data_IF_107949159025
#
_entry.id   IF_107949159025
#
_cell.length_a   1.000
_cell.length_b   1.000
_cell.length_c   1.000
_cell.angle_alpha   90.00
_cell.angle_beta   90.00
_cell.angle_gamma   90.00
#
_symmetry.space_group_name_H-M   'P 1'
#
loop_
_entity.id
_entity.type
_entity.pdbx_description
1 polymer ?
#
# COMPACT_ATOMS: atom_id res chain seq x y z
N UNK A 1 -38.17 17.96 -42.89
CA UNK A 1 -38.52 19.35 -43.17
C UNK A 1 -37.61 20.35 -41.91
N UNK A 2 -36.25 20.42 -41.77
CA UNK A 2 -35.54 21.16 -41.13
C UNK A 2 -35.39 22.75 -40.89
N UNK A 3 -36.16 23.43 -39.78
CA UNK A 3 -35.95 25.07 -39.89
C UNK A 3 -34.57 25.44 -39.32
N UNK A 4 -34.35 26.10 -40.21
CA UNK A 4 -32.92 26.63 -39.84
C UNK A 4 -33.23 27.86 -38.94
N UNK A 5 -33.04 28.33 -37.95
CA UNK A 5 -32.98 29.45 -36.75
C UNK A 5 -32.01 30.43 -37.07
N UNK A 6 -31.93 31.41 -37.70
CA UNK A 6 -31.35 32.70 -37.92
C UNK A 6 -30.83 33.06 -36.54
N UNK A 7 -29.66 32.90 -36.36
CA UNK A 7 -28.60 33.44 -35.16
C UNK A 7 -28.64 35.23 -35.28
N UNK A 8 -28.98 35.72 -34.22
CA UNK A 8 -29.21 37.16 -34.18
C UNK A 8 -27.94 37.76 -33.76
N UNK A 9 -27.20 38.46 -34.38
CA UNK A 9 -25.75 39.42 -34.02
C UNK A 9 -26.01 40.62 -32.90
N UNK A 10 -25.84 39.93 -31.85
CA UNK A 10 -25.75 41.19 -30.89
C UNK A 10 -24.60 42.26 -30.68
N UNK A 11 -24.37 43.30 -30.22
CA UNK A 11 -23.94 44.34 -30.09
C UNK A 11 -22.78 44.25 -29.45
N UNK A 12 -21.36 44.94 -30.35
CA UNK A 12 -20.20 45.04 -29.67
C UNK A 12 -20.62 46.50 -28.66
N UNK A 13 -20.17 46.04 -27.28
CA UNK A 13 -20.02 47.03 -26.10
C UNK A 13 -18.77 47.82 -25.62
N UNK A 14 -18.41 48.51 -26.07
CA UNK A 14 -17.08 49.26 -26.37
C UNK A 14 -16.32 49.47 -24.89
N UNK A 15 -15.53 48.27 -23.90
CA UNK A 15 -15.37 48.25 -22.84
C UNK A 15 -14.10 48.80 -23.02
N UNK A 16 -13.84 50.11 -22.47
CA UNK A 16 -12.67 50.99 -22.19
C UNK A 16 -11.24 50.28 -21.17
N UNK A 17 -10.32 49.34 -22.24
CA UNK A 17 -8.98 49.05 -21.96
C UNK A 17 -8.74 49.89 -20.07
N UNK A 18 -8.75 49.85 -19.09
CA UNK A 18 -8.11 49.95 -18.14
C UNK A 18 -6.59 49.58 -18.15
N UNK A 19 -5.53 50.39 -18.50
CA UNK A 19 -3.70 49.94 -18.65
C UNK A 19 -4.11 49.62 -17.35
N UNK A 20 -3.49 48.00 -17.27
CA UNK A 20 -3.27 47.88 -15.60
C UNK A 20 -1.82 48.04 -15.53
N UNK A 21 -1.13 49.24 -14.64
CA UNK A 21 -0.11 49.67 -14.19
C UNK A 21 0.89 47.96 -14.19
N UNK A 22 1.92 47.89 -15.28
CA UNK A 22 2.99 47.13 -15.54
C UNK A 22 3.60 46.85 -14.16
N UNK A 23 3.64 45.79 -13.52
CA UNK A 23 4.18 45.62 -12.50
C UNK A 23 5.83 45.71 -12.68
N UNK A 24 6.53 46.37 -12.23
CA UNK A 24 8.19 46.17 -11.90
C UNK A 24 8.06 45.12 -12.17
N UNK A 25 9.46 44.32 -12.81
CA UNK A 25 10.07 43.41 -12.74
C UNK A 25 11.39 42.78 -11.43
N UNK A 26 10.68 41.37 -11.25
CA UNK A 26 10.53 40.77 -9.90
C UNK A 26 12.68 40.77 -10.07
N UNK A 27 13.35 40.92 -9.48
CA UNK A 27 14.72 40.94 -9.46
C UNK A 27 15.27 39.47 -9.28
N UNK A 28 16.05 39.47 -10.21
CA UNK A 28 16.66 37.81 -10.40
C UNK A 28 17.41 37.68 -9.05
N UNK A 29 17.48 38.38 -8.15
CA UNK A 29 17.56 38.64 -6.79
C UNK A 29 16.62 37.73 -5.56
N UNK A 30 15.59 38.52 -6.06
CA UNK A 30 14.41 38.18 -5.33
C UNK A 30 14.10 36.53 -5.59
N UNK A 31 13.74 36.34 -6.63
CA UNK A 31 13.62 35.09 -7.21
C UNK A 31 14.85 33.63 -6.61
N UNK A 32 15.38 34.23 -6.55
CA UNK A 32 16.65 33.63 -6.05
C UNK A 32 16.57 33.40 -4.33
N UNK A 33 16.18 33.98 -3.67
CA UNK A 33 16.14 33.94 -2.45
C UNK A 33 14.62 33.51 -2.02
N UNK A 34 13.65 33.47 -3.13
CA UNK A 34 12.10 32.98 -2.68
C UNK A 34 12.62 31.29 -2.91
N UNK A 35 13.48 30.67 -3.57
CA UNK A 35 13.74 29.38 -4.32
C UNK A 35 14.58 29.05 -2.78
N UNK A 36 15.49 29.86 -2.10
CA UNK A 36 16.41 29.22 -0.82
C UNK A 36 15.48 28.84 0.05
N UNK A 37 14.64 29.81 0.13
CA UNK A 37 13.69 30.20 1.18
C UNK A 37 12.68 28.98 1.11
N UNK A 38 12.26 28.28 0.06
CA UNK A 38 11.75 27.17 0.10
C UNK A 38 12.10 25.78 -0.08
N UNK A 39 13.72 25.94 -0.56
CA UNK A 39 14.54 24.52 0.04
C UNK A 39 14.49 24.57 1.10
N UNK A 40 15.06 25.68 2.15
CA UNK A 40 15.14 25.20 3.54
C UNK A 40 13.86 24.75 4.40
N UNK A 41 12.92 25.69 3.76
CA UNK A 41 11.29 25.04 4.23
C UNK A 41 11.19 23.70 4.08
N UNK A 42 11.55 23.17 2.77
CA UNK A 42 11.14 21.70 2.60
C UNK A 42 12.12 20.73 3.28
N UNK A 43 13.65 21.34 3.37
CA UNK A 43 14.21 20.74 4.07
C UNK A 43 13.69 20.40 5.90
N UNK A 44 13.18 21.43 6.02
CA UNK A 44 13.02 21.47 7.53
C UNK A 44 11.38 20.78 7.63
N UNK A 45 10.84 20.76 6.84
CA UNK A 45 9.55 19.51 7.10
C UNK A 45 9.72 18.22 6.73
N UNK A 46 10.99 18.14 5.85
CA UNK A 46 11.59 16.63 5.80
C UNK A 46 12.32 15.98 7.34
N UNK A 47 12.88 16.98 7.88
CA UNK A 47 13.26 16.86 9.07
C UNK A 47 12.28 16.35 9.92
N UNK A 48 11.36 17.53 10.21
CA UNK A 48 9.89 17.19 11.22
C UNK A 48 9.13 16.00 10.70
N UNK A 49 8.93 15.84 9.63
CA UNK A 49 8.12 14.50 9.20
C UNK A 49 8.93 13.40 9.66
N UNK A 50 10.02 12.98 9.51
CA UNK A 50 11.39 12.03 9.44
C UNK A 50 11.29 12.44 10.92
N UNK A 51 11.63 13.06 11.89
CA UNK A 51 11.13 12.72 13.34
C UNK A 51 9.87 12.15 13.89
N UNK A 52 8.61 12.47 13.49
CA UNK A 52 7.30 11.83 13.76
C UNK A 52 7.51 10.27 13.34
N UNK A 53 7.66 10.59 12.23
CA UNK A 53 8.06 9.09 11.67
C UNK A 53 8.73 8.00 12.50
N UNK A 54 9.88 8.40 13.33
CA UNK A 54 10.76 7.97 14.25
C UNK A 54 10.13 7.48 15.62
N UNK A 55 10.06 8.75 15.79
CA UNK A 55 8.00 8.81 17.20
C UNK A 55 8.04 7.69 17.20
N UNK A 56 7.07 7.33 16.11
CA UNK A 56 6.08 6.36 15.70
C UNK A 56 6.20 4.96 15.87
N UNK A 57 7.69 4.88 15.07
CA UNK A 57 8.22 3.97 14.69
C UNK A 57 8.00 3.09 15.92
N UNK A 58 9.40 3.48 16.91
CA UNK A 58 9.96 3.36 18.24
C UNK A 58 8.77 3.00 18.99
N UNK A 59 7.93 4.22 19.00
CA UNK A 59 6.49 3.20 19.98
C UNK A 59 5.40 2.03 19.42
N UNK A 60 5.82 1.87 18.22
CA UNK A 60 4.45 0.88 17.58
C UNK A 60 6.05 -0.86 17.95
N UNK A 61 7.25 -0.63 17.76
CA UNK A 61 8.16 -1.74 18.24
C UNK A 61 8.15 -1.62 19.38
N UNK A 62 8.07 -0.52 20.41
CA UNK A 62 8.09 -0.67 22.10
C UNK A 62 6.91 -2.13 22.35
N UNK A 63 5.54 -1.45 21.31
CA UNK A 63 4.15 -2.03 21.95
C UNK A 63 4.24 -3.92 21.23
N UNK A 64 4.89 -4.35 19.94
CA UNK A 64 5.05 -5.26 19.18
C UNK A 64 6.00 -6.24 20.00
N UNK A 65 7.06 -5.78 20.60
CA UNK A 65 8.35 -6.43 21.37
C UNK A 65 7.71 -6.90 22.65
N UNK A 66 6.83 -6.20 23.67
CA UNK A 66 6.35 -6.56 24.29
C UNK A 66 5.37 -7.84 24.59
N UNK A 67 4.84 -7.80 23.45
CA UNK A 67 3.76 -8.83 23.11
C UNK A 67 3.95 -9.84 22.59
N UNK A 68 5.00 -10.17 21.62
CA UNK A 68 5.77 -10.76 21.07
C UNK A 68 5.96 -12.02 21.24
N UNK A 69 6.24 -12.71 22.88
CA UNK A 69 6.28 -13.74 23.42
C UNK A 69 4.93 -14.66 23.51
N UNK A 70 3.88 -13.77 23.05
CA UNK A 70 2.44 -14.43 23.39
C UNK A 70 1.99 -14.97 21.88
N UNK A 71 2.21 -14.22 20.83
CA UNK A 71 1.81 -13.85 19.76
C UNK A 71 2.41 -15.08 18.86
N UNK A 72 1.49 -15.50 17.99
CA UNK A 72 1.91 -16.20 16.71
C UNK A 72 2.99 -15.11 15.68
N UNK A 73 3.52 -15.37 14.55
CA UNK A 73 4.04 -14.84 13.51
C UNK A 73 2.75 -14.03 12.86
N UNK A 74 2.06 -15.04 12.43
CA UNK A 74 0.63 -14.01 12.18
C UNK A 74 -0.48 -13.05 12.85
N UNK A 75 -0.41 -13.56 14.33
CA UNK A 75 -0.57 -12.26 15.11
C UNK A 75 0.47 -11.26 15.32
N UNK A 76 1.38 -11.37 15.03
CA UNK A 76 2.81 -10.40 15.22
C UNK A 76 2.24 -9.51 14.12
N UNK A 77 2.30 -10.55 12.62
CA UNK A 77 2.08 -9.83 11.08
C UNK A 77 0.48 -8.84 11.47
N UNK A 78 -0.63 -9.28 11.62
CA UNK A 78 -1.94 -8.54 11.95
C UNK A 78 -1.29 -7.06 12.95
N UNK A 79 -1.09 -7.68 13.82
CA UNK A 79 -0.78 -6.63 15.27
C UNK A 79 -0.10 -5.20 14.69
N UNK A 80 0.98 -6.04 13.65
CA UNK A 80 1.90 -4.50 13.18
C UNK A 80 0.70 -4.09 11.94
N UNK A 81 0.57 -4.85 11.36
CA UNK A 81 -0.89 -4.26 10.55
C UNK A 81 -1.49 -3.23 10.42
N UNK A 82 -2.55 -3.57 11.94
CA UNK A 82 -3.56 -2.32 12.19
C UNK A 82 -2.93 -1.58 12.93
N UNK A 83 -1.87 -1.50 13.67
CA UNK A 83 -0.98 -0.33 14.15
C UNK A 83 -0.22 1.02 13.18
N UNK A 84 0.13 0.30 12.18
CA UNK A 84 0.46 0.70 10.85
C UNK A 84 -0.66 1.73 10.08
N UNK A 85 -1.91 0.94 9.79
CA UNK A 85 -2.82 1.14 9.73
C UNK A 85 -3.40 2.50 10.61
N UNK A 86 -3.30 2.79 11.71
CA UNK A 86 -3.69 3.37 12.60
C UNK A 86 -3.03 4.70 13.04
N UNK A 87 -2.09 4.82 12.82
CA UNK A 87 -0.68 5.65 11.96
C UNK A 87 -0.85 6.46 11.08
N UNK A 88 -1.05 5.74 10.13
CA UNK A 88 -1.40 6.59 8.39
C UNK A 88 -2.75 6.91 8.69
N UNK A 89 -3.57 6.45 9.24
CA UNK A 89 -4.75 6.92 9.28
C UNK A 89 -4.91 8.84 9.64
N UNK A 90 -4.17 8.66 11.00
CA UNK A 90 -3.89 9.44 12.08
C UNK A 90 -2.96 10.70 11.15
N UNK A 91 -1.93 10.51 10.14
CA UNK A 91 -1.36 11.25 9.77
C UNK A 91 -1.84 11.66 8.35
N UNK A 92 -2.83 11.10 7.83
CA UNK A 92 -3.51 11.63 6.67
C UNK A 92 -5.10 12.48 6.97
N UNK A 93 -5.64 12.54 7.99
CA UNK A 93 -6.65 13.20 9.36
C UNK A 93 -5.43 14.65 9.87
N UNK A 94 -4.07 14.63 9.47
CA UNK A 94 -3.72 15.41 10.52
C UNK A 94 -3.54 16.82 9.70
N UNK A 95 -2.28 18.04 10.49
CA UNK A 95 -1.82 19.26 9.09
C UNK A 95 -1.39 18.74 8.00
N UNK A 96 -1.18 19.35 7.12
CA UNK A 96 -0.40 19.13 5.98
C UNK A 96 1.00 18.73 6.51
N UNK A 97 1.39 20.00 6.88
CA UNK A 97 2.99 19.74 7.59
C UNK A 97 3.70 18.43 8.40
N UNK A 98 2.31 17.70 8.98
CA UNK A 98 2.67 16.07 9.63
C UNK A 98 2.59 15.47 9.07
N UNK A 99 1.97 15.59 7.58
CA UNK A 99 1.47 14.43 6.90
C UNK A 99 2.99 13.38 6.61
N UNK A 100 2.83 11.92 7.49
CA UNK A 100 3.82 11.03 7.33
C UNK A 100 3.59 10.23 5.68
N UNK A 101 4.75 10.61 5.05
CA UNK A 101 4.49 9.36 3.93
C UNK A 101 5.12 7.81 4.59
N UNK A 102 3.50 6.80 4.10
CA UNK A 102 4.31 5.58 4.17
C UNK A 102 5.20 4.91 3.83
N UNK A 103 6.02 4.83 2.96
CA UNK A 103 7.87 4.63 3.02
C UNK A 103 8.57 5.43 3.90
N UNK A 104 7.80 6.33 4.41
CA UNK A 104 9.00 7.00 5.54
C UNK A 104 9.15 6.44 7.08
N UNK A 105 7.99 6.41 7.29
CA UNK A 105 7.47 5.80 8.51
C UNK A 105 7.99 4.00 8.31
N UNK A 106 7.69 3.41 7.24
CA UNK A 106 8.50 1.99 6.86
C UNK A 106 9.88 1.83 7.30
N UNK A 107 11.09 2.96 6.54
CA UNK A 107 12.16 3.54 7.23
C UNK A 107 12.44 3.95 8.15
N UNK A 108 11.60 4.18 9.18
CA UNK A 108 11.78 4.74 10.51
C UNK A 108 11.41 3.37 10.89
N UNK A 109 10.87 2.55 10.80
CA UNK A 109 10.42 1.05 11.52
C UNK A 109 11.81 -0.17 11.42
N UNK A 110 11.81 0.33 10.02
CA UNK A 110 13.47 -0.72 9.97
C UNK A 110 14.75 0.15 11.04
N UNK A 111 15.24 1.64 10.77
CA UNK A 111 15.64 2.30 11.27
C UNK A 111 15.62 1.62 13.07
N UNK A 112 14.22 1.89 13.42
CA UNK A 112 14.06 1.65 14.95
C UNK A 112 14.52 0.31 15.21
N UNK A 113 14.29 -0.88 14.31
CA UNK A 113 14.54 -2.12 14.44
C UNK A 113 15.79 -2.37 14.58
N UNK A 114 16.75 -1.75 13.59
CA UNK A 114 18.10 -2.15 13.82
C UNK A 114 19.41 -1.05 14.59
N UNK A 115 18.81 -0.53 15.00
CA UNK A 115 19.09 0.68 16.96
C UNK A 115 18.72 -0.44 17.74
N UNK A 116 18.01 -1.23 17.93
CA UNK A 116 17.62 -1.99 19.33
C UNK A 116 18.43 -3.35 19.20
N UNK A 117 18.55 -3.73 18.09
CA UNK A 117 19.27 -5.14 17.62
C UNK A 117 21.09 -4.58 17.58
N UNK A 118 21.33 -3.33 18.02
CA UNK A 118 22.54 -2.90 17.88
C UNK A 118 22.50 -3.00 19.49
N UNK A 119 21.74 -2.36 20.21
CA UNK A 119 21.68 -1.84 21.61
C UNK A 119 21.18 -3.38 22.75
N UNK A 120 20.98 -3.93 21.96
CA UNK A 120 20.58 -5.82 22.47
C UNK A 120 21.84 -6.30 22.54
N UNK A 121 22.92 -6.09 21.70
CA UNK A 121 24.21 -6.56 20.71
C UNK A 121 25.44 -6.23 22.27
N UNK A 122 25.25 -4.96 22.27
CA UNK A 122 26.22 -4.01 23.07
C UNK A 122 25.86 -4.36 24.51
N UNK A 123 24.49 -4.72 24.86
CA UNK A 123 24.16 -4.85 26.30
C UNK A 123 24.00 -6.41 26.75
N UNK A 124 24.35 -7.35 25.80
CA UNK A 124 24.42 -8.60 25.22
C UNK A 124 22.92 -9.67 25.94
N UNK A 125 21.70 -8.62 25.58
CA UNK A 125 20.39 -9.31 25.69
C UNK A 125 19.93 -10.05 24.64
N UNK A 126 19.75 -11.29 24.65
CA UNK A 126 18.85 -12.25 23.47
C UNK A 126 17.81 -11.23 22.58
N UNK A 127 18.44 -11.23 21.26
CA UNK A 127 18.16 -10.35 20.36
C UNK A 127 16.70 -11.50 19.65
N UNK A 128 16.16 -12.53 20.20
CA UNK A 128 15.58 -13.47 19.36
C UNK A 128 14.15 -12.90 19.01
N UNK A 129 13.70 -11.87 19.81
CA UNK A 129 12.26 -11.26 19.56
C UNK A 129 12.38 -10.22 18.37
N UNK A 130 13.63 -9.96 18.57
CA UNK A 130 13.95 -8.25 17.24
C UNK A 130 13.88 -8.86 15.88
N UNK A 131 14.73 -10.31 16.06
CA UNK A 131 15.33 -10.89 14.74
C UNK A 131 13.84 -11.46 14.17
N UNK A 132 12.73 -12.04 15.20
CA UNK A 132 11.59 -12.27 14.94
C UNK A 132 10.73 -10.89 14.19
N UNK A 133 10.52 -9.97 14.89
CA UNK A 133 10.00 -9.10 14.44
C UNK A 133 10.38 -8.09 13.11
N UNK A 134 11.58 -8.44 12.63
CA UNK A 134 12.41 -8.18 11.80
C UNK A 134 11.89 -8.79 10.23
N UNK A 135 11.81 -10.35 10.71
CA UNK A 135 11.48 -11.22 9.59
C UNK A 135 10.22 -10.93 9.43
N UNK A 136 9.02 -10.78 10.35
CA UNK A 136 7.90 -10.24 9.96
C UNK A 136 7.38 -9.25 9.47
N UNK A 137 7.68 -8.06 9.95
CA UNK A 137 8.40 -6.78 8.74
C UNK A 137 8.73 -7.14 7.58
N UNK A 138 9.85 -7.46 7.54
CA UNK A 138 10.35 -8.09 5.77
C UNK A 138 9.33 -8.70 5.17
N UNK A 139 8.25 -9.63 5.66
CA UNK A 139 8.16 -10.94 5.27
C UNK A 139 6.36 -9.32 4.32
N UNK A 140 5.85 -8.64 5.61
CA UNK A 140 4.85 -7.43 5.10
C UNK A 140 5.10 -6.73 3.85
N UNK A 141 6.68 -6.25 3.74
CA UNK A 141 6.70 -5.35 2.54
C UNK A 141 6.62 -5.85 1.08
N UNK A 142 6.01 -5.12 0.28
CA UNK A 142 6.54 -4.15 -0.98
C UNK A 142 7.88 -3.97 -1.22
N UNK A 143 8.30 -4.26 -2.49
CA UNK A 143 9.81 -3.86 -3.12
C UNK A 143 9.20 -2.26 -3.22
N UNK A 144 10.24 -1.50 -3.54
CA UNK A 144 11.30 -1.55 -3.16
C UNK A 144 12.09 -1.49 -1.66
N UNK A 145 10.80 -1.60 -0.78
CA UNK A 145 10.95 -1.10 0.90
C UNK A 145 11.33 -2.77 1.51
N UNK A 146 10.80 -3.79 0.54
CA UNK A 146 11.31 -5.17 1.29
C UNK A 146 12.85 -5.38 0.80
N UNK A 147 13.34 -5.21 -0.11
CA UNK A 147 14.75 -4.92 -0.30
C UNK A 147 15.64 -4.39 0.87
N UNK A 148 15.03 -2.78 1.14
CA UNK A 148 16.19 -2.59 2.38
C UNK A 148 16.04 -3.20 3.71
N UNK A 149 14.63 -3.92 4.28
CA UNK A 149 14.24 -5.03 5.37
C UNK A 149 15.12 -6.18 5.08
N UNK A 150 15.67 -6.65 3.91
CA UNK A 150 16.11 -8.12 3.23
C UNK A 150 17.70 -7.96 3.50
N UNK A 151 18.05 -6.83 3.11
CA UNK A 151 19.48 -6.31 3.78
C UNK A 151 19.56 -6.54 5.02
N UNK A 152 18.84 -5.87 5.58
CA UNK A 152 18.56 -5.73 7.40
C UNK A 152 18.64 -7.05 7.67
N UNK A 153 17.72 -8.02 7.26
CA UNK A 153 18.02 -9.29 7.73
C UNK A 153 19.12 -10.01 7.21
N UNK A 154 19.49 -9.73 6.35
CA UNK A 154 20.65 -10.49 6.04
C UNK A 154 21.86 -10.12 7.24
N UNK A 155 22.27 -8.81 7.16
CA UNK A 155 22.66 -8.09 8.43
C UNK A 155 23.26 -8.99 9.62
N UNK A 156 21.84 -9.25 10.29
CA UNK A 156 21.56 -10.01 11.49
C UNK A 156 21.22 -11.39 11.75
N UNK A 157 20.76 -11.64 10.86
CA UNK A 157 20.21 -13.27 10.55
C UNK A 157 20.79 -14.18 9.56
N UNK A 158 21.65 -13.30 9.16
CA UNK A 158 22.46 -14.15 7.28
C UNK A 158 21.80 -14.33 6.13
N UNK A 159 22.17 -14.78 5.26
CA UNK A 159 21.59 -14.44 3.67
C UNK A 159 20.90 -15.56 3.69
N UNK A 160 20.73 -16.76 4.23
CA UNK A 160 19.74 -18.04 4.23
C UNK A 160 18.28 -17.05 4.62
N UNK A 161 18.04 -16.65 5.86
CA UNK A 161 17.06 -15.83 6.58
C UNK A 161 16.28 -14.94 5.43
N UNK A 162 16.89 -14.01 4.97
CA UNK A 162 16.82 -13.36 3.83
C UNK A 162 16.07 -13.77 2.48
N UNK A 163 16.95 -14.80 2.51
CA UNK A 163 16.10 -15.51 1.29
C UNK A 163 14.82 -16.37 1.47
N UNK A 164 14.68 -17.16 2.53
CA UNK A 164 13.20 -17.28 2.99
C UNK A 164 12.16 -15.85 2.89
N UNK A 165 12.90 -15.23 3.70
CA UNK A 165 11.99 -13.58 3.57
C UNK A 165 11.38 -12.99 2.04
N UNK A 166 12.49 -13.10 1.46
CA UNK A 166 12.62 -13.54 0.03
C UNK A 166 11.28 -13.89 -0.67
N UNK A 167 11.08 -15.19 -0.28
CA UNK A 167 10.24 -16.35 -0.90
C UNK A 167 8.51 -15.71 -0.30
N UNK A 168 8.63 -15.44 0.86
CA UNK A 168 7.38 -14.98 1.54
C UNK A 168 6.46 -16.06 1.81
N UNK A 169 5.00 -15.92 1.89
CA UNK A 169 3.95 -16.66 2.11
C UNK A 169 4.23 -17.46 -0.05
N UNK A 170 3.76 -18.72 0.63
CA UNK A 170 3.50 -19.11 -1.13
C UNK A 170 1.82 -19.22 -1.18
N UNK A 171 1.41 -19.40 -2.65
CA UNK A 171 0.29 -19.59 -3.13
C UNK A 171 0.36 -21.15 -3.02
N UNK A 172 -0.99 -21.48 -2.43
CA UNK A 172 -1.00 -22.90 -2.30
C UNK A 172 -2.19 -23.68 -2.89
N UNK A 173 -3.22 -22.89 -3.72
CA UNK A 173 -4.04 -23.09 -5.02
C UNK A 173 -4.18 -22.11 -5.94
N UNK A 174 -5.21 -22.49 -6.45
CA UNK A 174 -5.81 -21.58 -7.36
C UNK A 174 -5.86 -19.56 -7.26
N UNK A 175 -6.00 -18.76 -7.80
CA UNK A 175 -6.07 -17.76 -7.81
C UNK A 175 -7.30 -17.59 -8.62
N UNK A 176 -8.42 -17.04 -7.85
CA UNK A 176 -10.00 -17.18 -7.88
C UNK A 176 -10.01 -15.58 -8.43
N UNK A 177 -11.35 -15.23 -9.06
CA UNK A 177 -12.07 -14.10 -9.07
C UNK A 177 -13.38 -13.89 -9.73
N UNK A 178 -13.86 -12.93 -9.62
CA UNK A 178 -15.35 -12.79 -9.84
C UNK A 178 -15.20 -11.22 -10.02
N UNK A 179 -16.91 -10.41 -10.32
CA UNK A 179 -16.76 -9.55 -10.52
C UNK A 179 -18.19 -9.09 -10.63
N UNK A 180 -18.86 -8.16 -10.12
CA UNK A 180 -20.06 -7.63 -10.80
C UNK A 180 -20.44 -7.34 -11.89
N UNK A 181 -21.91 -6.97 -11.55
CA UNK A 181 -22.71 -7.05 -13.20
C UNK A 181 -22.56 -6.43 -13.99
N UNK A 182 -21.47 -4.96 -13.31
CA UNK A 182 -21.33 -3.98 -14.12
C UNK A 182 -19.63 -4.48 -14.84
N UNK A 183 -18.96 -5.37 -14.44
CA UNK A 183 -17.47 -5.62 -14.70
C UNK A 183 -16.91 -4.46 -14.32
N UNK A 184 -16.89 -3.68 -13.16
CA UNK A 184 -16.66 -1.87 -12.56
C UNK A 184 -16.00 -2.69 -11.26
N UNK A 185 -16.39 -3.99 -10.76
CA UNK A 185 -16.07 -4.09 -9.57
C UNK A 185 -15.76 -5.76 -9.07
N UNK A 186 -14.50 -5.90 -8.85
CA UNK A 186 -13.61 -7.22 -8.94
C UNK A 186 -13.31 -7.72 -7.55
N UNK A 187 -13.72 -8.53 -7.13
CA UNK A 187 -13.15 -9.87 -5.87
C UNK A 187 -11.79 -10.25 -6.91
N UNK A 188 -10.87 -10.00 -6.06
CA UNK A 188 -9.29 -11.24 -6.51
C UNK A 188 -8.85 -11.77 -5.57
N UNK A 189 -9.11 -13.75 -5.08
CA UNK A 189 -8.88 -14.13 -3.60
C UNK A 189 -7.64 -15.48 -3.87
N UNK A 190 -6.93 -15.23 -3.31
CA UNK A 190 -5.74 -16.34 -3.37
C UNK A 190 -5.47 -17.21 -1.96
N UNK A 191 -5.36 -17.93 -1.86
CA UNK A 191 -4.74 -19.09 -0.63
C UNK A 191 -3.52 -18.81 0.09
N UNK A 192 -3.08 -18.61 0.96
CA UNK A 192 -1.73 -18.57 1.22
C UNK A 192 -1.20 -19.70 2.63
N UNK A 193 -0.06 -20.11 2.25
CA UNK A 193 0.22 -20.96 2.94
C UNK A 193 0.45 -20.03 5.19
N UNK A 194 0.11 -20.71 5.54
CA UNK A 194 -0.17 -20.54 7.26
C UNK A 194 0.72 -21.53 7.74
N UNK A 195 1.41 -21.25 9.04
CA UNK A 195 1.94 -22.02 10.02
C UNK A 195 1.27 -23.17 10.63
N UNK A 196 0.24 -22.65 11.20
CA UNK A 196 -0.76 -23.34 11.54
C UNK A 196 -1.11 -24.09 10.81
N UNK A 197 -1.13 -24.19 9.05
CA UNK A 197 -1.58 -25.47 8.85
C UNK A 197 -2.76 -25.37 7.88
N UNK A 198 -3.52 -24.40 8.28
CA UNK A 198 -4.65 -24.19 7.48
C UNK A 198 -4.48 -22.54 6.65
N UNK A 199 -4.56 -22.79 5.53
CA UNK A 199 -4.74 -22.01 4.11
C UNK A 199 -5.30 -20.47 4.79
N UNK A 200 -5.06 -19.25 4.66
CA UNK A 200 -5.67 -18.02 4.99
C UNK A 200 -5.78 -17.72 3.39
N UNK A 201 -7.43 -17.40 3.25
CA UNK A 201 -7.66 -16.69 1.85
C UNK A 201 -7.63 -15.01 2.38
N UNK A 202 -6.66 -14.55 1.00
CA UNK A 202 -6.31 -13.24 1.07
C UNK A 202 -7.37 -12.43 -0.22
N UNK A 203 -8.35 -10.88 0.42
CA UNK A 203 -9.18 -10.38 -0.97
C UNK A 203 -8.78 -9.05 -1.27
N UNK A 204 -8.41 -8.84 -2.27
CA UNK A 204 -8.33 -7.87 -2.94
C UNK A 204 -9.88 -7.45 -3.28
N UNK A 205 -10.56 -6.09 -3.15
CA UNK A 205 -12.27 -5.75 -3.11
C UNK A 205 -11.15 -4.70 -4.15
N UNK A 206 -11.35 -4.86 -5.66
CA UNK A 206 -10.86 -4.02 -6.82
C UNK A 206 -12.03 -3.29 -7.72
N UNK A 207 -11.51 -1.65 -7.43
CA UNK A 207 -12.70 -0.80 -8.03
C UNK A 207 -11.79 -0.59 -9.30
N UNK A 208 -12.66 -1.09 -10.81
CA UNK A 208 -11.94 -0.26 -12.05
C UNK A 208 -13.40 0.62 -12.63
N UNK A 209 -14.25 1.41 -11.81
CA UNK A 209 -14.89 2.27 -12.54
C UNK A 209 -14.25 3.84 -12.51
N UNK A 210 -13.00 4.04 -11.98
CA UNK A 210 -12.46 5.34 -11.96
C UNK A 210 -11.61 5.66 -12.89
N UNK A 211 -10.83 6.53 -13.08
CA UNK A 211 -9.56 6.42 -14.10
C UNK A 211 -8.65 5.62 -13.22
N UNK A 212 -8.45 5.11 -12.48
CA UNK A 212 -7.39 4.45 -11.73
C UNK A 212 -8.12 3.08 -11.38
N UNK A 213 -6.86 2.13 -11.70
CA UNK A 213 -7.66 0.94 -10.78
C UNK A 213 -7.47 0.75 -9.36
N UNK A 214 -8.11 0.57 -8.20
CA UNK A 214 -7.77 0.87 -6.95
C UNK A 214 -8.58 -0.28 -5.99
N UNK A 215 -7.62 -0.99 -5.37
CA UNK A 215 -8.07 -1.68 -4.25
C UNK A 215 -8.40 -0.58 -2.84
N UNK A 216 -9.97 -1.13 -2.95
CA UNK A 216 -10.91 -0.23 -1.82
C UNK A 216 -11.22 -1.14 -1.07
N UNK A 217 -10.77 -2.38 -0.36
CA UNK A 217 -10.75 -3.49 0.82
C UNK A 217 -9.82 -4.44 0.42
N UNK A 218 -9.31 -5.04 1.30
CA UNK A 218 -8.58 -6.09 1.42
C UNK A 218 -8.18 -6.66 2.78
N UNK A 219 -8.01 -8.19 2.61
CA UNK A 219 -7.74 -8.49 4.05
C UNK A 219 -7.98 -10.10 3.93
N UNK A 220 -7.57 -10.94 5.03
CA UNK A 220 -7.24 -12.09 5.37
C UNK A 220 -9.10 -12.99 5.72
N UNK A 221 -9.36 -13.49 5.18
CA UNK A 221 -10.48 -14.48 5.32
C UNK A 221 -10.08 -15.84 5.54
N UNK A 222 -10.99 -17.11 6.35
CA UNK A 222 -10.61 -18.16 6.46
C UNK A 222 -11.03 -19.15 5.26
N UNK A 223 -12.16 -19.02 4.35
CA UNK A 223 -12.38 -19.14 3.69
C UNK A 223 -12.43 -18.21 2.27
N UNK A 224 -12.54 -19.26 0.82
CA UNK A 224 -13.05 -18.13 -0.55
C UNK A 224 -14.39 -17.96 0.29
N UNK A 225 -15.58 -18.69 0.12
CA UNK A 225 -16.59 -18.43 0.55
C UNK A 225 -16.93 -17.41 1.40
N UNK A 226 -16.04 -16.92 2.43
CA UNK A 226 -16.19 -16.32 3.15
C UNK A 226 -15.62 -14.66 2.99
N UNK A 227 -14.84 -14.80 1.68
CA UNK A 227 -13.98 -13.62 1.48
C UNK A 227 -15.41 -13.48 0.26
N UNK A 228 -15.62 -13.65 -0.61
CA UNK A 228 -16.56 -13.82 -1.79
C UNK A 228 -17.81 -13.01 -1.10
N UNK A 229 -18.12 -13.47 0.05
CA UNK A 229 -19.59 -13.33 0.82
C UNK A 229 -19.10 -11.82 1.26
N UNK A 230 -18.11 -11.44 2.20
CA UNK A 230 -17.76 -10.20 2.41
C UNK A 230 -17.77 -9.08 1.26
N UNK A 231 -17.43 -9.65 -0.09
CA UNK A 231 -16.98 -8.33 -0.93
C UNK A 231 -18.51 -8.30 -1.61
N UNK A 232 -19.42 -9.37 -1.48
CA UNK A 232 -20.92 -9.01 -2.12
C UNK A 232 -21.33 -7.83 -1.27
N UNK A 233 -21.24 -8.30 0.04
CA UNK A 233 -22.08 -7.32 1.20
C UNK A 233 -21.65 -5.71 0.88
N UNK A 234 -20.15 -5.70 0.61
CA UNK A 234 -19.41 -4.09 0.30
C UNK A 234 -20.40 -4.00 -1.11
N UNK A 235 -20.27 -4.69 -2.36
CA UNK A 235 -20.92 -4.14 -3.84
C UNK A 235 -22.02 -4.15 -3.78
N UNK A 236 -22.94 -4.70 -2.84
CA UNK A 236 -24.32 -4.82 -2.50
C UNK A 236 -24.93 -5.71 -3.31
N UNK A 237 -26.14 -6.25 -2.95
CA UNK A 237 -26.48 -7.29 -3.59
C UNK A 237 -26.95 -7.63 -4.94
N UNK A 238 -27.94 -6.31 -5.58
CA UNK A 238 -28.04 -6.12 -6.67
C UNK A 238 -26.93 -6.04 -7.85
N UNK A 239 -25.71 -4.89 -7.53
CA UNK A 239 -24.68 -5.08 -7.77
C UNK A 239 -23.37 -6.65 -8.54
N UNK A 240 -23.55 -6.96 -7.16
CA UNK A 240 -23.09 -8.38 -7.12
C UNK A 240 -23.65 -9.28 -7.85
N UNK A 241 -24.67 -9.46 -7.68
CA UNK A 241 -25.83 -10.22 -8.71
C UNK A 241 -25.45 -12.05 -7.80
N UNK A 242 -25.20 -12.65 -9.34
CA UNK A 242 -25.19 -14.22 -9.17
C UNK A 242 -23.53 -14.54 -9.19
N UNK A 243 -22.78 -13.61 -9.11
CA UNK A 243 -21.40 -13.31 -9.16
C UNK A 243 -20.34 -14.79 -8.29
N UNK A 244 -20.28 -14.96 -9.36
CA UNK A 244 -18.99 -16.74 -8.60
C UNK A 244 -18.00 -16.56 -8.68
N UNK A 245 -17.13 -16.91 -7.45
CA UNK A 245 -15.89 -17.26 -7.89
C UNK A 245 -15.56 -18.28 -9.25
N UNK A 246 -14.11 -17.83 -9.91
CA UNK A 246 -13.82 -18.79 -10.87
C UNK A 246 -12.27 -18.79 -10.99
N UNK A 247 -11.92 -19.58 -11.40
CA UNK A 247 -10.25 -19.79 -11.56
C UNK A 247 -10.04 -18.38 -12.46
N UNK A 248 -8.83 -17.58 -12.16
CA UNK A 248 -7.96 -16.92 -13.02
C UNK A 248 -7.40 -17.20 -14.45
N UNK A 249 -7.82 -17.01 -15.56
CA UNK A 249 -7.61 -17.53 -16.78
C UNK A 249 -7.44 -16.22 -17.71
N UNK A 250 -6.73 -14.87 -17.09
CA UNK A 250 -6.23 -14.32 -17.92
C UNK A 250 -5.13 -13.68 -17.14
N UNK A 251 -3.84 -13.22 -17.15
CA UNK A 251 -3.00 -12.98 -17.06
C UNK A 251 -2.73 -11.51 -17.20
N UNK A 252 -3.02 -10.94 -18.03
CA UNK A 252 -2.61 -9.61 -18.38
C UNK A 252 -3.99 -8.29 -17.53
N UNK A 253 -5.38 -9.38 -17.19
CA UNK A 253 -6.27 -8.64 -16.56
C UNK A 253 -5.93 -8.85 -14.88
N UNK A 254 -5.59 -10.15 -14.99
CA UNK A 254 -4.99 -10.51 -13.22
C UNK A 254 -3.75 -9.44 -12.91
N UNK A 255 -2.84 -9.49 -13.84
CA UNK A 255 -1.82 -8.00 -13.63
C UNK A 255 -2.07 -6.46 -13.53
N UNK A 256 -3.49 -6.27 -14.48
CA UNK A 256 -3.85 -4.93 -14.12
C UNK A 256 -5.06 -4.88 -13.27
N UNK A 257 -5.83 -5.34 -12.47
CA UNK A 257 -6.46 -5.12 -11.25
C UNK A 257 -5.64 -5.60 -10.15
N UNK A 258 -4.45 -6.38 -9.74
CA UNK A 258 -3.03 -6.35 -8.92
C UNK A 258 -1.79 -5.31 -8.77
N UNK A 259 -2.63 -4.47 -9.39
CA UNK A 259 -1.67 -3.10 -9.41
C UNK A 259 -0.06 -3.14 -10.10
N UNK A 260 0.59 -3.00 -11.02
CA UNK A 260 1.88 -2.96 -10.92
C UNK A 260 2.28 -1.76 -10.33
N UNK A 261 3.74 -2.25 -9.27
CA UNK A 261 4.20 -1.34 -8.34
C UNK A 261 4.84 -0.09 -8.84
N UNK A 262 4.34 0.50 -10.12
CA UNK A 262 4.91 1.96 -10.51
C UNK A 262 3.56 2.54 -10.83
N UNK A 263 2.80 2.21 -10.75
CA UNK A 263 1.57 3.36 -10.32
C UNK A 263 1.02 3.77 -9.07
N UNK A 264 1.54 2.86 -7.94
CA UNK A 264 0.84 2.79 -6.66
C UNK A 264 1.11 4.37 -5.90
N UNK A 265 1.72 5.22 -6.33
CA UNK A 265 2.28 6.11 -5.80
C UNK A 265 1.11 7.44 -5.36
N UNK A 266 -0.20 7.44 -6.24
CA UNK A 266 -1.46 7.90 -6.19
C UNK A 266 -2.29 7.00 -5.43
N UNK A 267 -2.04 7.46 -4.08
CA UNK A 267 -3.87 7.40 -3.39
C UNK A 267 -4.58 8.13 -4.12
N UNK A 268 -5.70 8.05 -4.00
CA UNK A 268 -7.20 9.11 -4.19
C UNK A 268 -6.71 9.92 -2.77
N UNK A 269 -6.86 10.12 -1.87
CA UNK A 269 -6.93 10.36 -0.31
C UNK A 269 -8.14 9.91 0.42
N UNK A 270 -8.37 10.04 1.58
CA UNK A 270 -9.24 9.61 2.47
C UNK A 270 -9.48 8.28 2.63
N UNK A 271 -8.40 7.18 2.67
CA UNK A 271 -8.13 5.87 2.94
C UNK A 271 -8.50 6.02 4.54
N UNK A 272 -9.28 5.03 4.91
CA UNK A 272 -9.49 4.73 6.29
C UNK A 272 -8.47 3.87 6.96
N UNK A 273 -8.29 3.36 8.11
CA UNK A 273 -7.43 2.89 9.05
C UNK A 273 -7.64 1.44 8.47
N UNK A 274 -8.24 0.90 8.45
CA UNK A 274 -8.23 -1.15 7.92
C UNK A 274 -7.89 -0.70 6.13
N UNK A 275 -8.01 -0.23 5.34
CA UNK A 275 -7.45 -0.18 4.03
C UNK A 275 -5.84 0.44 4.35
N UNK A 276 -5.66 1.31 5.34
CA UNK A 276 -3.96 1.07 5.99
C UNK A 276 -3.41 0.05 6.28
N UNK A 277 -4.26 -0.16 7.28
CA UNK A 277 -3.78 -1.49 7.62
C UNK A 277 -3.07 -2.32 6.64
N UNK A 278 -3.92 -2.75 5.56
CA UNK A 278 -3.60 -3.85 4.73
C UNK A 278 -2.54 -3.28 3.70
N UNK A 279 -2.17 -1.98 3.49
CA UNK A 279 -1.86 -1.26 2.20
C UNK A 279 -0.05 -2.01 1.91
N UNK A 280 0.62 -2.58 3.04
CA UNK A 280 1.88 -3.03 2.49
C UNK A 280 1.91 -4.56 2.14
N UNK A 281 0.49 -4.72 2.84
CA UNK A 281 0.56 -6.33 2.90
C UNK A 281 -0.40 -7.10 1.35
N UNK A 282 -1.28 -6.17 1.29
CA UNK A 282 -1.84 -6.41 -0.01
C UNK A 282 -1.08 -6.12 -1.07
N UNK A 283 0.17 -5.01 -1.26
CA UNK A 283 0.85 -5.26 -1.81
C UNK A 283 1.72 -6.36 -2.35
N UNK A 284 2.28 -6.32 -1.65
CA UNK A 284 2.94 -7.20 -1.04
C UNK A 284 2.59 -9.04 -1.64
N UNK A 285 1.30 -9.45 -1.27
CA UNK A 285 0.45 -10.30 -1.31
C UNK A 285 0.20 -10.66 -3.09
N UNK A 286 -0.61 -9.44 -3.47
CA UNK A 286 -0.79 -8.95 -4.66
C UNK A 286 0.50 -9.57 -6.13
N UNK A 287 1.80 -9.26 -5.83
CA UNK A 287 2.58 -9.68 -6.45
C UNK A 287 2.80 -11.24 -6.45
N UNK A 288 2.46 -11.50 -4.91
CA UNK A 288 3.20 -13.04 -4.97
C UNK A 288 2.14 -13.77 -5.58
N UNK A 289 0.73 -13.56 -6.00
CA UNK A 289 -0.28 -14.20 -6.91
C UNK A 289 -0.02 -13.98 -8.23
N UNK A 290 0.73 -12.89 -8.75
CA UNK A 290 0.52 -12.94 -10.11
C UNK A 290 1.89 -13.72 -10.16
N UNK A 291 2.88 -13.69 -9.63
CA UNK A 291 4.12 -13.99 -9.82
C UNK A 291 3.73 -16.07 -9.60
N UNK A 292 2.93 -16.47 -8.53
CA UNK A 292 2.11 -17.74 -8.77
C UNK A 292 1.48 -17.90 -10.07
N UNK A 293 0.46 -17.53 -10.49
CA UNK A 293 -0.12 -17.54 -11.67
C UNK A 293 1.05 -17.42 -13.33
N UNK A 294 1.47 -16.82 -13.46
CA UNK A 294 2.46 -16.11 -13.95
C UNK A 294 3.30 -18.45 -14.56
N UNK A 295 4.37 -18.50 -13.29
CA UNK A 295 4.85 -20.04 -13.46
C UNK A 295 3.94 -20.98 -13.73
N UNK A 296 2.69 -20.71 -13.41
CA UNK A 296 1.87 -22.19 -13.69
C UNK A 296 1.55 -22.34 -14.84
N UNK A 297 1.52 -20.76 -15.73
CA UNK A 297 1.06 -20.59 -17.32
C UNK A 297 2.36 -21.61 -18.12
N UNK A 298 3.70 -21.22 -17.97
CA UNK A 298 4.83 -21.55 -18.35
C UNK A 298 5.18 -23.18 -18.60
N UNK A 299 4.86 -23.73 -17.35
CA UNK A 299 4.92 -25.00 -16.69
C UNK A 299 3.84 -26.13 -17.83
N UNK A 300 2.87 -25.23 -18.53
CA UNK A 300 1.93 -26.37 -19.17
C UNK A 300 2.68 -25.95 -20.63
N UNK A 301 2.64 -27.91 -20.73
CA UNK A 301 3.43 -28.24 -21.89
C UNK A 301 2.13 -27.78 -23.37
N UNK A 302 2.87 -26.68 -24.12
CA UNK A 302 2.13 -26.72 -25.46
C UNK A 302 1.50 -28.18 -26.07
N UNK A 303 0.12 -28.14 -25.76
CA UNK A 303 -0.66 -29.37 -26.32
C UNK A 303 -1.30 -28.75 -27.43
#
# INVERSE_FOLDING_TARGET
>A
MPVSRKRKKKSQSGRKSQRQPVAPPQSRASLANAFSELFEYRRQLGEHRAALAGTEARSMIDALVANAPQWSDEDLEDHLCVRYGAAMAQYDAGAVEDVVNPDDLVRALLTAIDERLHQAAEAGTDPAVLHRLLTVVAGVLPPPLSESARTLVAKHLGTQAATQVSRGRAVTGPVLWAHDVYGTRWAVVAPFSSVDGSDRWYLWDVDTCGYEVVTVHSGFHPTAESAVATWRESVGHEAAGAAALTAVDDAETLGALLLRDDIEGLRVGGEDQEQYAEFLRGRRLGRTAREAFGKTRDDRPYG
#
